data_IF_355857324356
#
_entry.id   IF_355857324356
#
_cell.length_a   1.000
_cell.length_b   1.000
_cell.length_c   1.000
_cell.angle_alpha   90.00
_cell.angle_beta   90.00
_cell.angle_gamma   90.00
#
_symmetry.space_group_name_H-M   'P 1'
#
loop_
_entity.id
_entity.type
_entity.pdbx_description
1 polymer ?
#
# COMPACT_ATOMS: atom_id res chain seq x y z
N UNK A 1 12.85 15.08 -7.65
CA UNK A 1 12.91 15.86 -8.74
C UNK A 1 13.75 16.75 -8.47
N UNK A 2 13.52 18.03 -7.94
CA UNK A 2 13.92 19.17 -7.49
C UNK A 2 15.20 19.10 -7.26
N UNK A 3 15.82 18.49 -5.80
CA UNK A 3 17.34 17.93 -5.94
C UNK A 3 17.92 17.01 -6.90
N UNK A 4 17.33 16.76 -7.43
CA UNK A 4 18.00 15.79 -8.46
C UNK A 4 18.29 17.25 -9.76
N UNK A 5 17.33 17.87 -10.58
CA UNK A 5 17.68 18.77 -10.86
C UNK A 5 18.65 19.86 -10.48
N UNK A 6 18.82 20.24 -9.02
CA UNK A 6 19.87 21.47 -8.36
C UNK A 6 21.21 20.47 -9.02
N UNK A 7 21.20 19.14 -8.69
CA UNK A 7 22.83 18.18 -8.50
C UNK A 7 23.17 18.38 -10.16
N UNK A 8 22.41 18.60 -11.18
CA UNK A 8 22.28 19.01 -12.37
C UNK A 8 22.78 20.23 -13.01
N UNK A 9 22.83 21.03 -12.08
CA UNK A 9 23.54 22.43 -12.10
C UNK A 9 21.98 23.20 -12.39
N UNK A 10 20.89 22.56 -12.75
CA UNK A 10 19.90 23.11 -12.82
C UNK A 10 19.00 23.74 -12.13
N UNK A 11 20.18 24.88 -11.32
CA UNK A 11 19.75 25.56 -10.15
C UNK A 11 17.97 26.30 -9.84
N UNK A 12 17.67 27.31 -10.95
CA UNK A 12 16.27 27.78 -11.21
C UNK A 12 15.31 27.00 -11.07
N UNK A 13 14.93 25.66 -11.87
CA UNK A 13 14.12 24.65 -11.95
C UNK A 13 14.18 23.87 -10.81
N UNK A 14 15.28 23.13 -10.29
CA UNK A 14 15.21 22.87 -9.02
C UNK A 14 14.64 23.45 -7.75
N UNK A 15 14.86 24.24 -7.57
CA UNK A 15 14.42 25.19 -6.59
C UNK A 15 12.67 25.39 -6.87
N UNK A 16 12.31 26.33 -8.22
CA UNK A 16 10.73 25.79 -8.65
C UNK A 16 9.71 24.62 -7.92
N UNK A 17 10.87 23.47 -8.76
CA UNK A 17 10.25 22.01 -8.59
C UNK A 17 9.92 22.10 -6.90
N UNK A 18 11.02 22.40 -5.78
CA UNK A 18 11.00 21.94 -4.72
C UNK A 18 9.87 23.49 -4.04
N UNK A 19 10.00 24.19 -3.99
CA UNK A 19 8.69 25.02 -3.74
C UNK A 19 7.97 24.89 -4.12
N UNK A 20 6.98 24.51 -5.26
CA UNK A 20 5.67 23.96 -6.04
C UNK A 20 5.61 22.43 -5.11
N UNK A 21 6.20 21.75 -5.42
CA UNK A 21 6.04 20.16 -4.26
C UNK A 21 5.82 20.28 -2.66
N UNK A 22 6.78 21.52 -2.37
CA UNK A 22 6.06 21.77 -0.91
C UNK A 22 5.08 22.14 -0.81
N UNK A 23 4.74 23.46 -1.56
CA UNK A 23 2.99 24.01 -1.16
C UNK A 23 2.27 22.71 -1.74
N UNK A 24 2.28 22.57 -2.96
CA UNK A 24 1.26 21.05 -3.57
C UNK A 24 1.02 20.04 -1.91
N UNK A 25 2.31 19.77 -1.19
CA UNK A 25 2.22 19.08 0.12
C UNK A 25 1.36 19.80 1.14
N UNK A 26 1.79 20.63 1.39
CA UNK A 26 0.99 21.17 2.46
C UNK A 26 -0.63 22.13 2.07
N UNK A 27 -0.90 22.18 0.57
CA UNK A 27 -2.46 22.20 0.33
C UNK A 27 -3.11 20.74 0.37
N UNK A 28 -2.43 19.81 -0.26
CA UNK A 28 -3.17 18.44 0.05
C UNK A 28 -3.17 18.10 0.90
N UNK A 29 -2.38 17.86 2.25
CA UNK A 29 -1.98 17.58 3.72
C UNK A 29 -3.15 18.27 4.35
N UNK A 30 -3.80 19.68 3.94
CA UNK A 30 -4.42 20.47 4.91
C UNK A 30 -5.80 20.02 4.25
N UNK A 31 -6.43 20.02 3.01
CA UNK A 31 -7.74 19.36 2.59
C UNK A 31 -7.68 18.30 2.45
N UNK A 32 -6.92 17.35 3.00
CA UNK A 32 -7.06 16.04 3.00
C UNK A 32 -7.15 15.35 4.32
N UNK A 33 -7.16 16.46 5.61
CA UNK A 33 -7.47 15.90 6.94
C UNK A 33 -8.48 15.77 7.31
N UNK A 34 -9.80 15.41 6.70
CA UNK A 34 -11.17 14.60 7.13
C UNK A 34 -10.48 13.37 7.12
N UNK A 35 -9.70 12.25 7.37
CA UNK A 35 -8.73 11.17 7.20
C UNK A 35 -7.75 10.84 8.17
N UNK A 36 -7.75 11.82 9.04
CA UNK A 36 -6.34 11.64 10.60
C UNK A 36 -5.20 12.11 9.90
N UNK A 37 -4.57 12.82 10.87
CA UNK A 37 -2.97 13.41 10.29
C UNK A 37 -2.08 12.08 10.43
N UNK A 38 -2.49 11.43 9.08
CA UNK A 38 -1.09 10.37 8.75
C UNK A 38 0.30 10.24 9.34
N UNK A 39 0.92 11.55 9.74
CA UNK A 39 2.55 12.27 9.78
C UNK A 39 2.12 11.89 10.69
N UNK A 40 1.19 12.52 12.13
CA UNK A 40 1.23 12.58 13.63
C UNK A 40 1.23 10.57 13.87
N UNK A 41 0.34 9.81 12.99
CA UNK A 41 0.00 8.52 13.34
C UNK A 41 1.39 7.76 13.10
N UNK A 42 2.35 8.47 12.33
CA UNK A 42 3.44 7.94 11.98
C UNK A 42 5.26 8.04 12.49
N UNK A 43 4.90 9.37 13.16
CA UNK A 43 6.25 10.08 13.37
C UNK A 43 5.59 10.83 14.87
N UNK A 44 4.74 10.71 15.35
CA UNK A 44 3.75 10.84 16.56
C UNK A 44 5.03 10.61 17.98
N UNK A 45 6.18 9.71 17.92
CA UNK A 45 6.98 9.57 19.01
C UNK A 45 8.03 10.53 18.95
N UNK A 46 8.34 11.72 17.84
CA UNK A 46 9.35 12.54 17.57
C UNK A 46 8.36 13.72 18.24
N UNK A 47 7.20 14.09 18.29
CA UNK A 47 6.70 14.83 19.22
C UNK A 47 5.72 15.33 18.87
N UNK A 48 4.46 16.21 18.99
CA UNK A 48 3.18 16.41 19.00
C UNK A 48 2.71 17.63 17.97
N UNK A 49 3.56 18.50 17.47
CA UNK A 49 3.94 19.41 16.51
C UNK A 49 5.11 18.67 15.70
N UNK A 50 4.86 19.32 14.28
CA UNK A 50 5.80 19.45 12.99
C UNK A 50 7.46 19.89 13.84
N UNK A 51 7.34 20.66 14.26
CA UNK A 51 7.81 21.71 14.57
C UNK A 51 9.15 21.53 15.66
N UNK A 52 8.13 20.57 16.39
CA UNK A 52 8.61 19.48 17.79
C UNK A 52 9.33 17.75 17.19
N UNK A 53 8.51 18.02 16.15
CA UNK A 53 9.31 16.59 14.88
C UNK A 53 10.71 17.01 14.97
N UNK A 54 10.72 17.90 13.83
CA UNK A 54 11.99 18.41 13.58
C UNK A 54 13.02 18.44 14.25
N UNK A 55 12.54 19.56 15.48
CA UNK A 55 13.66 19.63 16.73
C UNK A 55 13.96 18.55 17.24
N UNK A 56 13.44 17.68 17.33
CA UNK A 56 13.49 16.22 18.14
C UNK A 56 14.45 15.34 17.22
N UNK A 57 14.50 15.40 15.62
CA UNK A 57 15.13 14.76 14.85
C UNK A 57 16.85 15.71 14.87
N UNK A 58 16.94 16.87 15.23
CA UNK A 58 17.89 17.40 14.99
C UNK A 58 19.01 17.38 16.50
N UNK A 59 17.90 17.26 17.33
CA UNK A 59 19.30 17.12 18.90
C UNK A 59 18.77 16.04 19.11
N UNK A 60 17.95 14.91 18.58
CA UNK A 60 18.36 13.50 18.80
C UNK A 60 18.13 12.02 17.51
N UNK A 61 19.11 12.29 16.73
CA UNK A 61 18.93 11.64 16.32
C UNK A 61 18.69 10.32 15.88
N UNK A 62 19.28 9.65 17.02
CA UNK A 62 19.48 8.07 17.14
C UNK A 62 17.94 7.87 18.18
N UNK A 63 16.80 8.71 18.11
CA UNK A 63 15.47 8.27 18.54
C UNK A 63 15.35 7.83 17.56
N UNK A 64 15.68 7.72 16.16
CA UNK A 64 15.51 7.28 15.52
C UNK A 64 15.64 5.34 15.50
N UNK A 65 16.10 4.92 16.21
CA UNK A 65 16.62 3.49 16.37
C UNK A 65 15.92 3.13 17.59
N UNK A 66 15.08 4.05 18.54
CA UNK A 66 13.89 2.98 19.25
C UNK A 66 12.86 2.68 18.58
N UNK A 67 12.50 3.03 16.55
CA UNK A 67 11.21 2.16 16.32
C UNK A 67 11.68 1.83 14.90
N UNK A 68 13.29 2.33 14.54
CA UNK A 68 14.12 1.01 13.72
C UNK A 68 15.27 0.73 13.90
N UNK A 69 15.01 -0.63 14.33
CA UNK A 69 16.53 -1.08 14.45
C UNK A 69 17.59 -1.09 13.20
N UNK A 70 18.78 -1.02 13.84
CA UNK A 70 19.92 -1.01 12.62
C UNK A 70 20.13 -2.13 11.82
N UNK A 71 19.70 -3.18 12.26
CA UNK A 71 19.43 -4.27 11.25
C UNK A 71 18.26 -4.52 10.08
N UNK A 72 17.53 -3.60 10.63
CA UNK A 72 15.94 -3.80 9.87
C UNK A 72 16.32 -2.18 8.86
N UNK A 73 17.27 -1.07 9.27
CA UNK A 73 17.74 -0.23 8.36
C UNK A 73 18.70 -0.94 7.52
N UNK A 74 19.19 -1.83 7.69
CA UNK A 74 19.99 -2.13 7.03
C UNK A 74 19.85 -3.61 5.77
N UNK A 75 19.08 -4.30 6.33
CA UNK A 75 18.44 -4.93 4.97
C UNK A 75 17.07 -4.17 4.29
N UNK A 76 16.79 -3.48 4.93
CA UNK A 76 16.17 -2.74 3.62
C UNK A 76 16.91 -1.82 2.56
N UNK A 77 17.81 -0.94 2.88
CA UNK A 77 18.87 -0.58 2.38
C UNK A 77 19.74 -1.69 1.40
N UNK A 78 20.09 -2.39 2.09
CA UNK A 78 20.71 -3.72 0.63
C UNK A 78 19.75 -4.19 -0.02
N UNK A 79 18.24 -4.47 0.63
CA UNK A 79 17.36 -5.35 -0.18
C UNK A 79 17.14 -3.91 -1.23
N UNK A 80 17.03 -2.97 -1.59
CA UNK A 80 16.54 -1.98 -2.27
C UNK A 80 17.26 -1.49 -3.29
N UNK A 81 18.54 -1.82 -2.68
CA UNK A 81 20.10 -1.27 -3.68
C UNK A 81 20.31 -2.40 -4.21
N UNK A 82 20.23 -4.15 -3.82
CA UNK A 82 21.20 -4.90 -4.52
C UNK A 82 20.77 -5.35 -5.67
N UNK A 83 19.79 -5.63 -6.69
CA UNK A 83 19.52 -5.05 -8.16
C UNK A 83 20.46 -4.51 -8.71
N UNK A 84 20.70 -3.28 -8.24
CA UNK A 84 21.59 -1.98 -9.12
C UNK A 84 22.72 -2.02 -8.44
N UNK A 85 23.59 -2.64 -7.51
CA UNK A 85 24.74 -2.24 -7.24
C UNK A 85 25.76 -2.50 -8.43
N UNK A 86 25.38 -3.53 -9.11
CA UNK A 86 26.26 -3.28 -10.24
C UNK A 86 26.15 -2.51 -11.64
N UNK A 87 25.31 -1.92 -11.42
CA UNK A 87 24.94 -0.28 -12.47
C UNK A 87 25.39 0.78 -11.74
N UNK A 88 25.31 1.36 -10.86
CA UNK A 88 24.99 2.43 -10.44
C UNK A 88 26.96 2.49 -10.41
N UNK A 89 27.00 3.92 -10.87
CA UNK A 89 28.17 4.97 -10.97
C UNK A 89 28.04 6.31 -10.66
N UNK A 90 29.31 7.23 -10.56
CA UNK A 90 29.18 8.52 -10.31
C UNK A 90 28.24 9.13 -10.69
N UNK A 91 27.62 9.22 -11.67
CA UNK A 91 26.57 10.20 -12.43
C UNK A 91 25.06 9.39 -11.45
N UNK A 92 24.75 8.42 -11.44
CA UNK A 92 23.51 8.01 -10.29
C UNK A 92 23.73 8.81 -9.22
N UNK A 93 24.86 9.50 -8.65
CA UNK A 93 24.42 10.14 -7.29
C UNK A 93 23.38 11.19 -7.04
N UNK A 94 23.52 12.18 -8.70
CA UNK A 94 22.35 13.07 -8.88
C UNK A 94 20.92 12.54 -8.55
N UNK A 95 20.62 11.22 -9.50
CA UNK A 95 19.58 10.40 -9.28
C UNK A 95 19.46 10.41 -7.50
N UNK A 96 20.18 9.60 -6.77
CA UNK A 96 19.77 8.94 -5.72
C UNK A 96 19.93 10.37 -4.78
N UNK A 97 19.91 11.35 -4.73
CA UNK A 97 19.80 12.20 -3.74
C UNK A 97 18.15 12.75 -4.42
N UNK A 98 17.79 12.62 -5.16
CA UNK A 98 16.12 12.91 -5.71
C UNK A 98 15.52 11.67 -4.79
N UNK A 99 16.18 10.34 -4.35
CA UNK A 99 15.40 9.42 -3.69
C UNK A 99 15.38 9.88 -2.18
N UNK A 100 16.38 10.10 -1.67
CA UNK A 100 16.78 10.61 -0.32
C UNK A 100 16.08 11.24 0.33
N UNK A 101 14.98 11.97 0.25
CA UNK A 101 13.53 12.43 1.23
C UNK A 101 12.86 11.22 1.29
N UNK A 102 12.14 10.72 0.27
CA UNK A 102 11.29 9.68 0.65
C UNK A 102 12.00 8.55 1.57
N UNK A 103 13.53 8.07 1.32
CA UNK A 103 14.13 7.16 1.46
C UNK A 103 14.25 7.36 3.65
N UNK A 104 14.32 8.86 3.30
CA UNK A 104 14.23 9.08 4.93
C UNK A 104 13.31 9.37 6.11
N UNK A 105 11.97 9.38 4.90
CA UNK A 105 10.71 9.01 5.73
C UNK A 105 10.72 7.59 6.29
N UNK A 106 10.55 6.76 5.29
CA UNK A 106 11.03 5.51 5.30
C UNK A 106 11.88 4.81 6.59
N UNK A 107 12.58 5.29 7.16
CA UNK A 107 13.38 5.25 7.81
C UNK A 107 12.70 5.39 9.33
N UNK A 108 12.58 6.93 9.10
CA UNK A 108 12.51 7.47 10.63
C UNK A 108 10.42 7.11 11.10
N UNK A 109 10.14 6.62 9.96
CA UNK A 109 8.45 5.93 9.85
C UNK A 109 8.51 5.06 11.52
N UNK A 110 7.45 5.00 12.69
CA UNK A 110 7.45 3.97 13.50
C UNK A 110 7.02 2.98 12.77
N UNK A 111 5.88 2.90 11.52
CA UNK A 111 5.39 1.46 10.80
C UNK A 111 6.85 0.73 10.64
N UNK A 112 6.84 0.12 10.82
CA UNK A 112 7.60 -1.23 10.11
C UNK A 112 7.59 -1.37 9.24
N UNK A 113 6.24 -1.46 8.12
CA UNK A 113 5.09 -1.86 6.90
C UNK A 113 6.20 -0.46 5.71
N UNK A 114 6.79 0.58 6.47
CA UNK A 114 7.22 1.52 5.14
C UNK A 114 8.50 0.82 4.79
N UNK A 115 9.66 0.34 5.67
CA UNK A 115 10.54 -0.43 5.16
C UNK A 115 10.65 -1.79 4.83
N UNK A 116 9.23 -2.46 4.77
CA UNK A 116 8.57 -3.77 3.97
C UNK A 116 9.18 -3.66 2.41
N UNK A 117 9.75 -4.00 1.85
CA UNK A 117 10.03 -4.32 -0.02
C UNK A 117 8.97 -4.27 -0.53
N UNK A 118 7.61 -5.47 0.16
CA UNK A 118 6.68 -5.51 -0.91
C UNK A 118 5.78 -4.75 -0.61
N UNK A 119 5.95 -3.77 0.06
CA UNK A 119 4.98 -2.03 0.01
C UNK A 119 5.13 -1.50 -1.05
N UNK A 120 4.39 -0.61 -1.34
CA UNK A 120 4.60 0.67 -2.49
C UNK A 120 5.07 1.76 -2.33
N UNK A 121 5.48 1.84 -0.35
CA UNK A 121 6.14 2.65 -0.33
C UNK A 121 7.72 2.91 -0.99
N UNK A 122 8.66 1.88 -1.45
CA UNK A 122 9.53 1.97 -2.01
C UNK A 122 9.46 2.47 -3.30
N UNK A 123 8.68 2.26 -3.77
CA UNK A 123 8.13 2.56 -5.55
C UNK A 123 9.31 4.03 -6.03
N UNK A 124 9.08 5.15 -4.89
CA UNK A 124 9.19 6.23 -5.43
C UNK A 124 10.97 6.31 -5.58
N UNK A 125 11.55 5.39 -4.59
CA UNK A 125 12.63 5.03 -4.25
C UNK A 125 13.40 4.61 -6.01
N UNK A 126 12.49 3.62 -5.91
CA UNK A 126 13.11 2.71 -7.16
C UNK A 126 13.25 3.32 -8.48
N UNK A 127 12.13 4.45 -8.52
CA UNK A 127 12.42 5.03 -10.23
C UNK A 127 13.45 5.70 -9.86
N UNK A 128 14.25 6.61 -8.92
CA UNK A 128 15.26 7.07 -8.60
C UNK A 128 16.46 6.44 -8.91
N UNK A 129 16.67 5.32 -8.23
CA UNK A 129 17.54 4.16 -8.75
C UNK A 129 17.83 3.86 -10.40
N UNK A 130 16.50 3.60 -10.79
CA UNK A 130 16.71 3.02 -12.23
C UNK A 130 17.38 3.86 -13.22
N UNK A 131 16.66 5.47 -12.91
CA UNK A 131 17.16 6.59 -13.59
C UNK A 131 18.64 6.49 -13.43
N UNK A 132 18.88 6.31 -11.93
CA UNK A 132 20.50 6.37 -11.82
C UNK A 132 21.45 5.21 -12.73
N UNK A 133 20.78 4.38 -12.95
CA UNK A 133 21.18 3.25 -13.41
C UNK A 133 21.48 3.61 -15.41
N UNK A 134 20.35 4.34 -15.70
CA UNK A 134 20.27 5.17 -16.87
C UNK A 134 21.19 5.68 -17.36
N UNK A 135 21.34 6.85 -16.46
CA UNK A 135 22.61 7.75 -16.66
C UNK A 135 23.70 7.11 -16.45
N UNK A 136 24.15 5.93 -15.86
CA UNK A 136 25.23 5.18 -15.68
C UNK A 136 25.59 4.62 -16.62
N UNK A 137 24.82 4.50 -17.75
CA UNK A 137 24.85 3.41 -18.95
C UNK A 137 25.52 3.77 -20.00
N UNK A 138 26.25 5.16 -20.53
CA UNK A 138 26.87 5.63 -21.59
C UNK A 138 28.24 5.42 -20.88
N UNK A 139 28.72 4.94 -19.70
CA UNK A 139 29.65 4.86 -19.31
C UNK A 139 29.80 3.50 -19.35
N UNK A 140 29.37 2.35 -19.47
CA UNK A 140 29.47 1.06 -19.63
C UNK A 140 29.60 0.62 -21.27
N UNK A 141 29.60 1.62 -22.16
CA UNK A 141 29.28 1.43 -23.73
C UNK A 141 30.49 1.62 -24.28
N UNK A 142 31.47 1.15 -24.75
CA UNK A 142 32.16 1.34 -26.53
C UNK A 142 32.54 -0.16 -26.64
N UNK A 143 32.69 -0.66 -26.10
CA UNK A 143 32.53 -2.27 -26.68
C UNK A 143 32.46 -3.05 -25.60
N UNK A 144 31.56 -4.15 -25.90
CA UNK A 144 31.06 -5.28 -24.93
C UNK A 144 32.50 -6.22 -24.55
N UNK A 145 33.28 -5.68 -23.73
CA UNK A 145 34.36 -6.24 -22.68
C UNK A 145 33.50 -7.61 -21.78
N UNK A 146 34.17 -7.95 -21.66
CA UNK A 146 33.91 -9.43 -20.97
C UNK A 146 33.61 -8.86 -19.55
N UNK A 147 34.19 -7.44 -19.22
CA UNK A 147 33.60 -6.83 -17.46
C UNK A 147 32.47 -6.37 -18.00
N UNK A 148 31.65 -5.88 -18.81
CA UNK A 148 30.15 -5.26 -19.23
C UNK A 148 29.41 -7.28 -18.85
N UNK A 149 30.15 -7.84 -19.80
CA UNK A 149 29.20 -9.34 -19.73
C UNK A 149 28.97 -9.89 -18.22
N UNK A 150 30.20 -9.87 -17.48
CA UNK A 150 29.79 -9.75 -16.10
C UNK A 150 29.09 -8.97 -15.41
N UNK A 151 28.90 -7.82 -15.32
CA UNK A 151 28.31 -6.56 -14.62
C UNK A 151 27.08 -6.92 -14.86
N UNK A 152 26.66 -7.58 -16.42
CA UNK A 152 25.48 -7.84 -16.58
C UNK A 152 25.00 -9.01 -16.30
N UNK A 153 25.86 -10.34 -16.30
CA UNK A 153 25.22 -11.22 -15.33
C UNK A 153 25.66 -11.16 -13.60
N UNK A 154 26.44 -10.18 -13.51
CA UNK A 154 25.79 -10.30 -12.08
C UNK A 154 24.40 -9.16 -11.49
N UNK A 155 24.38 -8.40 -12.26
CA UNK A 155 23.13 -7.46 -12.29
C UNK A 155 22.06 -8.56 -11.83
N UNK A 156 21.69 -9.06 -13.64
CA UNK A 156 20.67 -10.17 -13.45
C UNK A 156 20.80 -11.36 -12.42
N UNK A 157 21.91 -12.19 -11.68
CA UNK A 157 21.59 -12.59 -10.81
C UNK A 157 21.38 -12.32 -9.29
N UNK A 158 21.52 -10.65 -8.95
CA UNK A 158 21.69 -10.01 -7.96
C UNK A 158 19.85 -9.52 -8.33
N UNK A 159 19.29 -9.67 -9.40
CA UNK A 159 18.01 -9.04 -9.17
C UNK A 159 17.44 -10.31 -9.05
N UNK A 160 17.57 -11.62 -9.71
CA UNK A 160 16.63 -12.96 -9.49
C UNK A 160 16.72 -13.20 -7.78
N UNK A 161 17.95 -13.05 -7.09
CA UNK A 161 17.84 -13.31 -5.82
C UNK A 161 17.14 -12.30 -5.10
N UNK A 162 17.17 -11.12 -5.84
CA UNK A 162 16.19 -9.75 -4.86
C UNK A 162 14.62 -10.58 -5.29
N UNK A 163 14.40 -10.73 -6.28
CA UNK A 163 13.14 -11.43 -6.89
C UNK A 163 13.06 -12.75 -6.11
N UNK A 164 13.36 -13.39 -5.93
CA UNK A 164 13.76 -14.74 -5.31
C UNK A 164 13.30 -14.66 -3.61
N UNK A 165 13.43 -13.56 -2.51
CA UNK A 165 13.46 -13.41 -1.74
C UNK A 165 12.82 -12.38 -1.42
N UNK A 166 12.29 -11.74 -2.17
CA UNK A 166 11.28 -10.32 -1.90
C UNK A 166 10.04 -10.55 -2.44
N UNK A 167 9.85 -11.14 -3.70
CA UNK A 167 8.56 -11.97 -3.97
C UNK A 167 8.31 -12.35 -3.20
N UNK A 168 6.39 -12.17 -2.93
CA UNK A 168 5.74 -12.97 -2.06
C UNK A 168 4.98 -13.91 -2.99
N UNK A 169 5.06 -14.20 -4.02
CA UNK A 169 4.86 -15.12 -5.31
C UNK A 169 4.18 -16.27 -4.73
N UNK A 170 4.90 -17.14 -4.24
CA UNK A 170 4.39 -18.00 -3.42
C UNK A 170 3.07 -17.82 -2.49
N UNK A 171 3.17 -16.72 -1.50
CA UNK A 171 2.64 -16.68 -0.63
C UNK A 171 0.98 -15.81 -1.18
N UNK A 172 1.23 -15.19 -2.66
CA UNK A 172 -0.20 -14.45 -3.37
C UNK A 172 -0.52 -16.38 -4.25
N UNK A 173 -0.01 -17.04 -4.33
CA UNK A 173 -0.85 -18.02 -4.80
C UNK A 173 -1.35 -18.77 -3.92
N UNK A 174 -0.83 -19.05 -2.87
CA UNK A 174 -1.49 -20.01 -1.84
C UNK A 174 -3.00 -19.07 -0.89
N UNK A 175 -3.33 -17.92 -1.44
CA UNK A 175 -3.90 -16.67 -1.65
C UNK A 175 -5.15 -16.89 -2.27
N UNK A 176 -4.16 -16.21 -3.52
CA UNK A 176 -5.49 -15.93 -4.76
C UNK A 176 -6.00 -16.84 -5.28
N UNK A 177 -5.56 -18.24 -5.12
CA UNK A 177 -6.10 -19.25 -5.83
C UNK A 177 -6.74 -20.33 -5.10
N UNK A 178 -7.09 -20.11 -3.72
CA UNK A 178 -8.00 -20.73 -2.83
C UNK A 178 -9.42 -19.89 -3.02
N UNK A 179 -8.94 -18.48 -3.30
CA UNK A 179 -10.39 -17.13 -3.53
C UNK A 179 -11.09 -17.52 -4.75
N UNK A 180 -10.43 -18.31 -6.06
CA UNK A 180 -10.71 -17.13 -7.23
C UNK A 180 -11.71 -17.98 -7.36
N UNK A 181 -12.79 -18.95 -6.68
CA UNK A 181 -14.37 -19.55 -6.70
C UNK A 181 -15.27 -18.55 -6.49
N UNK A 182 -14.95 -17.67 -5.05
CA UNK A 182 -15.72 -16.54 -4.54
C UNK A 182 -15.49 -15.27 -5.06
N UNK A 183 -14.12 -15.26 -5.89
CA UNK A 183 -14.13 -13.91 -6.68
C UNK A 183 -15.27 -14.00 -7.96
N UNK A 184 -15.39 -15.39 -8.42
CA UNK A 184 -16.24 -15.46 -9.82
C UNK A 184 -17.67 -15.56 -9.03
N UNK A 185 -18.04 -16.50 -7.98
CA UNK A 185 -19.05 -15.76 -7.81
C UNK A 185 -19.61 -14.43 -7.26
N UNK A 186 -18.67 -13.85 -6.53
CA UNK A 186 -19.10 -12.54 -6.15
C UNK A 186 -19.20 -11.91 -7.85
N UNK A 187 -18.43 -11.78 -8.57
CA UNK A 187 -18.79 -11.14 -9.79
C UNK A 187 -20.05 -11.44 -10.67
N UNK A 188 -20.73 -12.45 -10.44
CA UNK A 188 -21.83 -12.83 -10.71
C UNK A 188 -23.01 -12.22 -10.33
N UNK A 189 -22.89 -12.38 -8.92
CA UNK A 189 -23.59 -11.24 -7.90
C UNK A 189 -23.66 -10.33 -7.89
N UNK A 190 -22.47 -9.27 -8.32
CA UNK A 190 -22.31 -8.25 -8.07
C UNK A 190 -23.05 -7.70 -9.27
N UNK A 191 -22.70 -8.12 -10.49
CA UNK A 191 -23.64 -7.65 -12.03
C UNK A 191 -25.25 -7.53 -12.02
N UNK A 192 -25.54 -7.89 -11.00
CA UNK A 192 -26.90 -8.29 -10.39
C UNK A 192 -27.59 -7.17 -9.58
N UNK A 193 -26.50 -6.33 -9.29
CA UNK A 193 -26.99 -4.95 -8.40
C UNK A 193 -26.78 -3.79 -9.01
N UNK A 194 -27.54 -2.64 -9.11
CA UNK A 194 -27.78 -1.66 -9.81
C UNK A 194 -27.19 -0.83 -9.42
N UNK A 195 -26.75 0.50 -10.08
CA UNK A 195 -25.78 1.28 -9.85
C UNK A 195 -26.03 2.33 -8.61
N UNK A 196 -27.48 2.59 -8.90
CA UNK A 196 -28.50 3.16 -7.44
C UNK A 196 -28.34 2.70 -6.02
N UNK A 197 -28.43 1.31 -6.27
CA UNK A 197 -28.99 0.76 -5.14
C UNK A 197 -28.03 1.15 -3.66
N UNK A 198 -28.36 1.14 -2.49
CA UNK A 198 -27.44 1.60 -1.60
C UNK A 198 -26.73 -0.22 -1.11
N UNK A 199 -25.36 -0.68 -0.74
CA UNK A 199 -24.87 -1.29 -0.22
C UNK A 199 -24.26 -1.37 0.64
N UNK A 200 -24.27 -2.45 1.70
CA UNK A 200 -23.77 -2.78 2.89
C UNK A 200 -22.79 -4.11 2.82
N UNK A 201 -21.39 -3.97 2.64
CA UNK A 201 -20.54 -5.16 2.45
C UNK A 201 -19.35 -5.59 3.15
N UNK A 202 -18.60 -6.71 3.27
CA UNK A 202 -17.06 -6.75 3.89
C UNK A 202 -16.49 -5.15 3.45
N UNK A 203 -15.34 -5.43 3.64
CA UNK A 203 -13.84 -4.52 2.83
C UNK A 203 -14.09 -5.10 1.80
N UNK A 204 -13.65 -6.53 1.76
CA UNK A 204 -13.24 -7.35 0.19
C UNK A 204 -14.14 -6.83 -0.94
N UNK A 205 -15.49 -6.96 -0.76
CA UNK A 205 -16.30 -6.73 -1.70
C UNK A 205 -17.11 -4.92 -1.99
N UNK A 206 -16.57 -4.37 -0.78
CA UNK A 206 -16.85 -2.71 -1.18
C UNK A 206 -15.91 -2.55 -2.36
N UNK A 207 -14.87 -2.62 -2.24
CA UNK A 207 -13.73 -2.03 -3.21
C UNK A 207 -14.13 -2.38 -4.63
N UNK A 208 -14.94 -3.14 -5.09
CA UNK A 208 -15.74 -3.74 -6.24
C UNK A 208 -17.00 -2.79 -6.45
N UNK A 209 -17.31 -1.94 -5.77
CA UNK A 209 -18.85 -1.96 -5.66
C UNK A 209 -18.40 -0.22 -6.01
N UNK A 210 -17.48 0.34 -5.44
CA UNK A 210 -17.03 1.77 -4.80
C UNK A 210 -17.88 3.16 -5.97
N UNK A 211 -17.88 2.35 -7.29
CA UNK A 211 -18.70 3.33 -7.69
C UNK A 211 -20.16 3.67 -7.55
N UNK A 212 -20.53 3.95 -6.26
CA UNK A 212 -22.41 3.77 -5.90
C UNK A 212 -21.83 5.15 -4.59
N UNK A 213 -22.67 6.09 -4.72
CA UNK A 213 -22.96 6.85 -4.17
C UNK A 213 -23.31 6.37 -2.44
N UNK A 214 -24.18 5.05 -2.06
CA UNK A 214 -23.94 4.78 -0.73
C UNK A 214 -23.85 3.50 -0.81
N UNK A 215 -22.51 3.57 -0.65
CA UNK A 215 -21.91 2.35 -0.19
C UNK A 215 -20.88 2.28 2.26
N UNK A 216 -21.32 1.06 2.39
CA UNK A 216 -20.65 1.21 3.75
C UNK A 216 -20.12 -0.39 3.40
N UNK A 217 -18.78 -0.08 4.93
CA UNK A 217 -18.33 -1.57 5.04
C UNK A 217 -18.82 -2.01 6.28
N UNK A 218 -19.28 -3.18 6.95
CA UNK A 218 -19.92 -4.01 8.21
C UNK A 218 -18.71 -3.66 8.71
N UNK A 219 -17.35 -3.88 8.47
CA UNK A 219 -16.17 -3.76 9.72
C UNK A 219 -15.96 -2.80 10.38
N UNK A 220 -16.89 -1.34 9.39
CA UNK A 220 -16.82 -0.24 10.59
C UNK A 220 -18.36 0.48 11.48
N UNK A 221 -18.14 0.38 12.55
CA UNK A 221 -19.56 0.99 12.98
C UNK A 221 -20.33 1.75 12.71
N UNK A 222 -19.80 2.68 11.46
CA UNK A 222 -20.47 3.84 10.84
C UNK A 222 -21.72 3.14 10.22
N UNK A 223 -21.90 2.33 9.98
CA UNK A 223 -22.91 1.61 8.95
C UNK A 223 -24.08 2.05 9.41
N UNK A 224 -24.08 1.91 11.15
CA UNK A 224 -25.05 1.85 12.00
C UNK A 224 -26.24 2.87 11.63
N UNK A 225 -25.53 4.06 11.47
CA UNK A 225 -25.94 5.51 11.37
C UNK A 225 -26.73 6.07 10.13
N UNK A 226 -25.68 4.56 9.05
CA UNK A 226 -26.24 5.02 7.76
C UNK A 226 -27.30 4.30 7.14
N UNK A 227 -28.22 3.45 8.13
CA UNK A 227 -29.27 2.46 7.75
C UNK A 227 -30.32 2.93 7.58
N UNK A 228 -31.48 2.69 6.60
CA UNK A 228 -31.47 0.97 6.08
C UNK A 228 -30.41 1.02 4.72
N UNK A 229 -29.96 -0.42 4.27
CA UNK A 229 -29.72 -0.23 2.75
C UNK A 229 -30.66 -1.41 2.21
N UNK A 230 -30.36 -1.18 0.61
CA UNK A 230 -31.36 -2.02 -0.18
C UNK A 230 -30.49 -3.05 -0.29
N UNK A 231 -29.10 -3.15 -0.21
CA UNK A 231 -28.66 -4.44 -0.51
C UNK A 231 -27.57 -4.99 0.43
N UNK A 232 -27.68 -6.45 1.08
CA UNK A 232 -26.25 -6.67 1.92
C UNK A 232 -25.53 -7.56 1.56
N UNK A 233 -24.16 -7.51 1.06
CA UNK A 233 -23.78 -8.59 0.84
C UNK A 233 -22.63 -9.41 2.13
N UNK A 234 -22.71 -10.52 2.12
CA UNK A 234 -22.00 -11.10 3.54
C UNK A 234 -21.37 -12.24 2.84
N UNK A 235 -20.00 -13.16 3.15
CA UNK A 235 -19.46 -14.17 2.60
C UNK A 235 -19.74 -15.09 3.17
N UNK A 236 -20.45 -15.86 2.46
CA UNK A 236 -21.23 -17.75 2.23
C UNK A 236 -20.54 -18.23 3.66
N UNK A 237 -20.68 -19.88 3.79
CA UNK A 237 -20.24 -20.42 4.27
C UNK A 237 -19.00 -20.81 4.48
N UNK A 238 -18.41 -20.93 2.85
CA UNK A 238 -17.00 -21.95 2.40
C UNK A 238 -16.25 -20.27 1.95
N UNK A 239 -16.64 -18.63 1.85
CA UNK A 239 -16.10 -17.81 2.20
C UNK A 239 -14.44 -18.10 3.27
N UNK A 240 -13.44 -17.30 2.60
CA UNK A 240 -12.30 -17.25 3.24
C UNK A 240 -11.58 -15.68 3.71
N UNK A 241 -11.50 -15.65 4.91
CA UNK A 241 -11.03 -13.81 5.23
C UNK A 241 -9.42 -14.45 5.29
N UNK A 242 -8.86 -13.39 5.85
CA UNK A 242 -7.24 -13.39 6.12
C UNK A 242 -7.12 -13.17 6.69
N UNK A 243 -6.89 -13.65 7.96
CA UNK A 243 -6.88 -13.57 9.42
C UNK A 243 -5.00 -13.61 10.46
N UNK A 244 -4.48 -12.05 10.34
CA UNK A 244 -2.94 -12.53 11.03
C UNK A 244 -2.25 -13.24 10.10
N UNK A 245 -2.16 -13.15 8.92
CA UNK A 245 -1.62 -14.05 7.57
C UNK A 245 -1.87 -15.13 7.66
N UNK A 246 -3.17 -16.14 7.76
CA UNK A 246 -3.85 -17.35 7.74
C UNK A 246 -5.28 -17.33 7.29
N UNK A 247 -5.88 -17.79 6.39
CA UNK A 247 -7.03 -18.23 5.84
C UNK A 247 -7.67 -19.01 6.74
N UNK A 248 -8.76 -18.29 6.74
CA UNK A 248 -9.82 -18.82 7.71
C UNK A 248 -11.27 -18.68 7.51
N UNK A 249 -12.58 -19.75 7.90
CA UNK A 249 -13.50 -19.75 7.62
C UNK A 249 -14.17 -18.07 8.60
N UNK A 250 -14.79 -17.61 7.94
CA UNK A 250 -15.50 -16.19 8.40
C UNK A 250 -16.29 -16.52 9.80
N UNK A 251 -17.23 -17.44 9.60
CA UNK A 251 -17.90 -17.79 11.25
C UNK A 251 -17.58 -18.10 12.48
N UNK A 252 -15.82 -18.50 12.18
CA UNK A 252 -15.15 -18.34 13.79
C UNK A 252 -13.92 -17.18 13.90
N UNK A 253 -14.44 -15.88 13.01
CA UNK A 253 -14.10 -14.79 13.19
C UNK A 253 -14.35 -13.31 14.21
N UNK A 254 -13.59 -12.33 14.38
CA UNK A 254 -14.65 -11.00 14.69
C UNK A 254 -15.29 -10.19 13.82
N UNK A 255 -15.21 -10.20 12.70
CA UNK A 255 -15.67 -10.63 11.40
C UNK A 255 -17.05 -11.07 11.12
N UNK A 256 -16.70 -12.14 11.64
CA UNK A 256 -18.29 -12.86 11.66
C UNK A 256 -19.13 -12.54 12.27
N UNK A 257 -18.77 -11.97 14.03
CA UNK A 257 -19.74 -11.59 14.65
C UNK A 257 -20.92 -10.29 14.32
N UNK A 258 -19.66 -9.82 13.56
CA UNK A 258 -20.30 -7.96 13.25
C UNK A 258 -21.12 -8.56 11.91
N UNK A 259 -20.85 -9.28 11.28
CA UNK A 259 -22.18 -10.04 10.17
C UNK A 259 -23.27 -10.70 10.86
N UNK A 260 -22.97 -10.87 11.37
CA UNK A 260 -24.10 -11.91 12.78
C UNK A 260 -25.14 -11.03 13.04
N UNK A 261 -24.77 -9.57 13.60
CA UNK A 261 -25.40 -8.80 13.91
C UNK A 261 -26.22 -8.06 13.02
N UNK A 262 -25.34 -7.53 11.97
CA UNK A 262 -25.70 -6.87 10.79
C UNK A 262 -26.98 -7.86 10.12
N UNK A 263 -26.87 -9.42 9.87
CA UNK A 263 -27.66 -10.28 9.37
C UNK A 263 -28.60 -9.80 9.82
N UNK A 264 -29.05 -10.05 11.69
CA UNK A 264 -29.67 -9.89 12.36
C UNK A 264 -31.27 -8.27 12.14
N UNK A 265 -30.04 -7.79 12.34
CA UNK A 265 -30.44 -6.41 12.02
C UNK A 265 -31.45 -6.09 10.37
N UNK A 266 -30.71 -6.96 9.34
CA UNK A 266 -31.19 -7.00 7.91
C UNK A 266 -32.90 -7.97 8.02
N UNK A 267 -32.82 -8.85 8.77
CA UNK A 267 -33.93 -9.89 8.97
C UNK A 267 -34.92 -9.12 9.49
N UNK A 268 -34.32 -8.33 10.92
CA UNK A 268 -35.32 -7.42 11.57
C UNK A 268 -35.97 -6.25 10.60
N UNK A 269 -35.54 -5.88 9.73
CA UNK A 269 -36.14 -4.78 8.45
C UNK A 269 -36.75 -5.34 7.22
N UNK A 270 -36.97 -6.48 7.69
CA UNK A 270 -37.83 -7.24 6.74
C UNK A 270 -37.21 -7.20 5.08
N UNK A 271 -35.47 -7.69 5.07
CA UNK A 271 -34.80 -8.57 4.35
C UNK A 271 -35.23 -9.88 4.06
N UNK A 272 -35.46 -10.17 3.07
CA UNK A 272 -34.91 -11.66 2.61
C UNK A 272 -33.54 -11.61 2.65
N UNK A 273 -33.23 -12.73 2.89
CA UNK A 273 -31.69 -13.43 2.90
C UNK A 273 -31.20 -14.52 2.74
N UNK A 274 -30.71 -14.64 1.60
CA UNK A 274 -30.41 -15.83 1.04
C UNK A 274 -29.16 -16.40 0.64
N UNK A 275 -28.64 -17.63 0.42
CA UNK A 275 -27.74 -17.99 0.46
C UNK A 275 -27.27 -18.24 -1.16
N UNK A 276 -26.85 -17.44 -2.18
CA UNK A 276 -26.91 -17.13 -3.54
C UNK A 276 -26.25 -18.49 -3.89
N UNK A 277 -24.98 -18.28 -3.00
CA UNK A 277 -24.37 -19.92 -3.58
C UNK A 277 -23.15 -20.06 -2.05
N UNK A 278 -22.45 -21.13 -2.53
CA UNK A 278 -21.97 -21.56 -1.14
C UNK A 278 -20.51 -19.78 -0.53
N UNK A 279 -20.07 -19.33 -1.50
CA UNK A 279 -19.25 -18.10 -1.21
C UNK A 279 -20.21 -16.95 -0.90
N UNK A 280 -21.35 -16.65 -0.91
CA UNK A 280 -21.79 -15.21 -0.53
C UNK A 280 -23.63 -15.52 -0.26
N UNK A 281 -23.57 -14.66 0.40
CA UNK A 281 -25.32 -14.62 1.16
C UNK A 281 -25.61 -13.27 0.67
N UNK A 282 -26.65 -12.82 0.26
CA UNK A 282 -27.54 -11.78 -0.37
C UNK A 282 -28.47 -11.37 0.41
N UNK A 283 -28.77 -10.30 1.01
CA UNK A 283 -30.00 -9.70 1.40
C UNK A 283 -30.20 -9.08 1.00
N UNK A 284 -31.86 -9.11 0.51
CA UNK A 284 -32.45 -7.65 -0.55
C UNK A 284 -33.74 -7.39 0.18
N UNK A 285 -34.01 -5.76 0.02
CA UNK A 285 -35.25 -5.75 0.29
C UNK A 285 -36.30 -6.13 -0.92
N UNK A 286 -37.48 -6.55 -0.07
CA UNK A 286 -38.68 -6.96 -1.16
C UNK A 286 -38.92 -6.26 -1.63
N UNK A 287 -38.86 -5.80 -2.84
CA UNK A 287 -39.56 -5.01 -3.86
C UNK A 287 -41.12 -5.41 -3.99
N UNK A 288 -42.12 -4.74 -3.40
CA UNK A 288 -43.26 -4.52 -3.39
C UNK A 288 -43.66 -4.67 -5.06
#
# INVERSE_FOLDING_TARGET
>A
MGLYAIARGRYARGLITIVISTFWWFLATHLSSAGGDHVAIRLGYLGDTKLEMISTLMVRPWIVFSVASPSSIFLYTLGLSLPFLALLRKPALACLLGAVPVYFVNIISDSGIQRELNHHYSIPILAFLIAGCLDSMPLISVKVSQIQKNVFNATLILSLVAFLGYSRMMYFKSRYLPRLPEAVAFQSVASGIGPQESVLATSNYVVHLAGRERISQIEKDDYQQRWPFDVILFPGEKALINVRGRLREVGKTKIGRKMNQALKRAKAAGMSCDQVNDYIRLCRKDTD
#
